data_IF_695310509395
#
_entry.id   IF_695310509395
#
_cell.length_a   1.000
_cell.length_b   1.000
_cell.length_c   1.000
_cell.angle_alpha   90.00
_cell.angle_beta   90.00
_cell.angle_gamma   90.00
#
_symmetry.space_group_name_H-M   'P 1'
#
loop_
_entity.id
_entity.type
_entity.pdbx_description
1 polymer ?
#
# COMPACT_ATOMS: atom_id res chain seq x y z
N UNK A 1 8.14 16.59 -17.17
CA UNK A 1 6.84 16.56 -17.13
C UNK A 1 6.33 17.16 -16.03
N UNK A 2 4.99 17.16 -16.03
CA UNK A 2 3.90 18.03 -15.25
C UNK A 2 2.59 17.30 -15.40
N UNK A 3 1.50 16.99 -14.37
CA UNK A 3 0.26 16.67 -14.64
C UNK A 3 -0.80 17.82 -14.36
N UNK A 4 -1.43 17.51 -15.26
CA UNK A 4 -2.74 18.31 -15.41
C UNK A 4 -3.54 17.61 -14.28
N UNK A 5 -2.92 18.32 -12.77
CA UNK A 5 -4.04 18.44 -11.33
C UNK A 5 -5.34 18.89 -11.67
N UNK A 6 -5.50 19.93 -12.32
CA UNK A 6 -6.77 20.75 -12.51
C UNK A 6 -8.25 19.94 -12.68
N UNK A 7 -8.14 19.03 -13.57
CA UNK A 7 -9.11 17.58 -13.10
C UNK A 7 -9.46 16.86 -11.44
N UNK A 8 -8.62 17.10 -10.74
CA UNK A 8 -8.77 16.80 -9.15
C UNK A 8 -8.97 17.85 -8.14
N UNK A 9 -8.36 19.07 -8.32
CA UNK A 9 -8.69 19.91 -7.56
C UNK A 9 -7.68 21.17 -8.54
N UNK A 10 -8.66 22.82 -8.46
CA UNK A 10 -8.58 23.53 -9.56
C UNK A 10 -6.87 24.41 -9.05
N UNK A 11 -6.91 24.48 -7.97
CA UNK A 11 -6.01 25.12 -7.16
C UNK A 11 -5.25 24.06 -5.63
N UNK A 12 -4.32 24.29 -5.38
CA UNK A 12 -3.98 23.99 -3.97
C UNK A 12 -4.85 24.60 -2.71
N UNK A 13 -5.39 25.83 -3.32
CA UNK A 13 -6.39 26.33 -2.10
C UNK A 13 -7.02 25.49 -2.07
N UNK A 14 -8.11 25.13 -3.79
CA UNK A 14 -9.11 24.27 -3.82
C UNK A 14 -8.69 23.04 -2.79
N UNK A 15 -7.76 22.69 -2.28
CA UNK A 15 -7.32 21.40 -2.05
C UNK A 15 -7.56 20.97 -0.76
N UNK A 16 -6.79 22.46 0.19
CA UNK A 16 -6.95 23.03 1.46
C UNK A 16 -7.99 23.43 1.60
N UNK A 17 -8.99 23.37 1.17
CA UNK A 17 -10.87 23.87 1.40
C UNK A 17 -10.90 22.04 1.50
N UNK A 18 -11.00 21.31 0.71
CA UNK A 18 -11.25 20.05 0.81
C UNK A 18 -10.41 18.94 2.03
N UNK A 19 -9.33 19.31 2.10
CA UNK A 19 -8.41 18.85 3.25
C UNK A 19 -8.96 18.99 4.39
N UNK A 20 -10.08 20.41 4.76
CA UNK A 20 -10.31 20.61 6.35
C UNK A 20 -11.65 20.57 6.39
N UNK A 21 -12.30 19.70 4.94
CA UNK A 21 -13.81 19.80 5.38
C UNK A 21 -13.92 18.16 5.27
N UNK A 22 -12.99 17.34 5.28
CA UNK A 22 -12.97 16.26 5.62
C UNK A 22 -12.67 15.32 6.96
N UNK A 23 -12.10 16.73 7.85
CA UNK A 23 -12.25 16.36 9.49
C UNK A 23 -13.42 16.31 10.30
N UNK A 24 -14.75 16.90 9.97
CA UNK A 24 -16.06 16.03 10.66
C UNK A 24 -16.46 14.66 9.98
N UNK A 25 -16.41 14.57 8.51
CA UNK A 25 -16.50 13.20 8.38
C UNK A 25 -16.15 12.33 8.35
N UNK A 26 -14.86 12.20 9.18
CA UNK A 26 -13.87 11.18 9.46
C UNK A 26 -14.23 10.64 11.23
N UNK A 27 -14.28 12.17 11.48
CA UNK A 27 -15.31 12.24 13.04
C UNK A 27 -16.47 11.17 13.51
N UNK A 28 -17.27 11.80 12.36
CA UNK A 28 -18.59 10.91 12.37
C UNK A 28 -18.95 9.45 12.18
N UNK A 29 -17.78 9.17 11.45
CA UNK A 29 -17.48 7.55 11.57
C UNK A 29 -17.58 6.78 13.17
N UNK A 30 -16.45 7.38 13.74
CA UNK A 30 -16.51 7.21 15.07
C UNK A 30 -18.16 6.73 16.12
N UNK A 31 -18.60 7.54 15.66
CA UNK A 31 -20.47 7.34 15.77
C UNK A 31 -21.32 6.02 15.77
N UNK A 32 -20.56 4.89 14.80
CA UNK A 32 -20.78 3.87 14.71
C UNK A 32 -20.59 2.69 15.77
N UNK A 33 -19.61 3.24 16.80
CA UNK A 33 -19.17 1.96 17.14
C UNK A 33 -20.13 1.81 18.28
N UNK A 34 -20.25 0.07 18.46
CA UNK A 34 -21.19 -0.63 19.24
C UNK A 34 -22.31 -0.33 18.41
N UNK A 35 -22.43 -0.39 17.48
CA UNK A 35 -23.77 0.06 16.83
C UNK A 35 -24.13 -1.26 15.31
N UNK A 36 -22.76 -1.85 14.65
CA UNK A 36 -22.77 -2.54 13.98
C UNK A 36 -23.07 -4.20 14.04
N UNK A 37 -24.91 -4.05 14.44
CA UNK A 37 -24.81 -5.67 14.61
C UNK A 37 -26.74 -5.99 13.93
N UNK A 38 -26.42 -4.85 12.74
CA UNK A 38 -27.56 -5.63 11.66
C UNK A 38 -27.22 -4.93 10.43
N UNK A 39 -27.93 -5.69 9.08
CA UNK A 39 -27.42 -5.80 8.14
C UNK A 39 -27.58 -4.00 7.90
N UNK A 40 -28.37 -3.22 7.97
CA UNK A 40 -28.83 -2.27 7.97
C UNK A 40 -27.68 -0.97 8.60
N UNK A 41 -27.61 -1.17 9.84
CA UNK A 41 -26.07 -0.31 10.02
C UNK A 41 -24.82 -0.81 9.88
N UNK A 42 -24.49 -1.88 9.13
CA UNK A 42 -23.33 -2.05 8.47
C UNK A 42 -23.25 -1.65 7.28
N UNK A 43 -24.75 -1.49 6.37
CA UNK A 43 -24.77 -1.09 5.10
C UNK A 43 -24.30 0.53 5.15
N UNK A 44 -25.04 1.01 6.34
CA UNK A 44 -25.01 2.70 6.09
C UNK A 44 -23.62 3.01 6.75
N UNK A 45 -22.98 2.04 7.63
CA UNK A 45 -21.56 2.32 8.16
C UNK A 45 -20.33 2.07 6.62
N UNK A 46 -20.30 0.99 6.06
CA UNK A 46 -19.92 1.36 4.82
C UNK A 46 -20.04 1.66 3.60
N UNK A 47 -21.47 2.32 3.26
CA UNK A 47 -21.48 3.39 2.60
C UNK A 47 -20.81 4.85 3.06
N UNK A 48 -21.06 5.11 4.42
CA UNK A 48 -20.24 6.66 5.31
C UNK A 48 -18.72 6.76 4.67
N UNK A 49 -18.02 4.71 5.07
CA UNK A 49 -17.08 4.92 5.21
C UNK A 49 -15.90 5.09 3.92
N UNK A 50 -16.79 4.32 2.92
CA UNK A 50 -16.23 4.48 1.42
C UNK A 50 -16.35 5.69 0.81
N UNK A 51 -17.39 6.73 1.44
CA UNK A 51 -17.77 7.60 1.41
C UNK A 51 -16.58 8.82 1.43
N UNK A 52 -16.09 8.86 2.54
CA UNK A 52 -15.05 9.35 3.41
C UNK A 52 -14.01 8.88 2.75
N UNK A 53 -13.44 7.71 3.07
CA UNK A 53 -12.48 6.85 2.36
C UNK A 53 -11.59 7.62 0.39
N UNK A 54 -12.98 7.36 -0.52
CA UNK A 54 -12.81 8.30 -1.51
C UNK A 54 -12.18 9.59 -1.51
N UNK A 55 -13.08 10.54 -0.93
CA UNK A 55 -12.48 12.12 -0.34
C UNK A 55 -11.09 11.80 -0.01
N UNK A 56 -10.45 10.91 0.92
CA UNK A 56 -9.27 10.88 1.26
C UNK A 56 -8.37 10.43 0.63
N UNK A 57 -8.59 9.72 -0.19
CA UNK A 57 -7.90 9.08 -1.96
C UNK A 57 -8.10 9.88 -2.96
N UNK A 58 -8.83 10.58 -2.98
CA UNK A 58 -8.69 12.43 -4.02
C UNK A 58 -7.58 12.63 -3.29
N UNK A 59 -7.60 13.29 -2.35
CA UNK A 59 -6.60 14.15 -1.38
C UNK A 59 -5.10 13.73 -1.40
N UNK A 60 -5.02 12.43 -1.46
CA UNK A 60 -3.92 11.82 -1.12
C UNK A 60 -2.92 11.37 -2.39
N UNK A 61 -3.73 11.10 -3.68
CA UNK A 61 -3.38 11.28 -4.97
C UNK A 61 -3.06 12.41 -5.42
N UNK A 62 -3.86 13.52 -5.10
CA UNK A 62 -3.17 15.15 -5.91
C UNK A 62 -1.89 15.35 -4.91
N UNK A 63 -1.43 14.85 -3.94
CA UNK A 63 -0.23 15.43 -3.11
C UNK A 63 0.99 14.34 -3.88
N UNK A 64 0.53 13.52 -4.21
CA UNK A 64 1.31 12.42 -4.15
C UNK A 64 1.81 12.52 -5.65
N UNK A 65 0.91 13.07 -6.61
CA UNK A 65 1.22 13.57 -8.40
C UNK A 65 2.21 14.48 -7.95
N UNK A 66 1.58 15.89 -7.37
CA UNK A 66 2.79 16.40 -7.04
C UNK A 66 4.13 16.67 -6.31
N UNK A 67 4.07 15.91 -5.30
CA UNK A 67 5.44 15.39 -4.92
C UNK A 67 6.22 14.18 -6.14
N UNK A 68 5.85 13.67 -6.72
CA UNK A 68 6.16 12.99 -8.22
C UNK A 68 6.68 14.30 -8.96
N UNK A 69 6.24 14.97 -8.85
CA UNK A 69 7.14 16.08 -10.55
C UNK A 69 8.51 16.59 -9.61
N UNK A 70 8.61 16.75 -8.72
CA UNK A 70 9.93 17.44 -7.69
C UNK A 70 9.50 17.26 -5.98
N UNK A 71 10.62 15.56 -5.70
CA UNK A 71 10.27 15.34 -4.16
C UNK A 71 11.33 16.00 -3.66
N UNK A 72 11.99 17.14 -3.61
CA UNK A 72 12.33 18.33 -3.36
C UNK A 72 11.49 19.51 -2.80
N UNK A 73 10.20 19.41 -3.36
CA UNK A 73 9.66 20.38 -3.19
C UNK A 73 9.08 20.34 -1.72
N UNK A 74 9.77 21.46 -0.63
CA UNK A 74 9.16 21.53 0.65
C UNK A 74 7.29 21.60 0.84
N UNK A 75 6.87 22.29 -0.10
CA UNK A 75 4.99 22.49 -0.25
C UNK A 75 4.52 20.95 -0.37
N UNK A 76 5.52 20.25 -1.46
CA UNK A 76 4.51 19.15 -1.86
C UNK A 76 5.33 18.00 -1.01
N UNK A 77 6.09 17.76 -0.26
CA UNK A 77 6.60 16.99 0.93
C UNK A 77 5.69 17.30 1.82
N UNK A 78 5.57 18.32 2.29
CA UNK A 78 4.48 19.08 3.21
C UNK A 78 2.88 18.26 3.52
N UNK A 79 2.26 18.69 2.08
CA UNK A 79 1.47 18.54 1.99
C UNK A 79 0.43 16.73 1.72
N UNK A 80 1.75 16.53 0.92
CA UNK A 80 1.92 14.66 1.03
C UNK A 80 1.62 14.23 2.41
N UNK A 81 2.58 14.49 3.29
CA UNK A 81 2.63 14.23 4.60
C UNK A 81 1.53 14.50 5.57
N UNK A 82 0.71 15.77 4.99
CA UNK A 82 -0.49 15.74 5.69
C UNK A 82 -1.58 15.04 5.11
N UNK A 83 -1.52 14.57 4.25
CA UNK A 83 -3.24 13.64 3.76
C UNK A 83 -2.30 12.57 4.19
N UNK A 84 -1.41 11.88 4.16
CA UNK A 84 -1.10 10.75 4.77
C UNK A 84 -1.36 10.30 6.62
N UNK A 85 -1.33 11.83 6.99
CA UNK A 85 -1.11 11.68 8.39
C UNK A 85 -3.20 11.74 8.83
N UNK A 86 -3.97 12.11 7.87
CA UNK A 86 -5.50 12.41 8.43
C UNK A 86 -5.80 10.73 7.26
N UNK A 87 -5.23 10.66 6.35
CA UNK A 87 -5.51 8.86 5.72
C UNK A 87 -5.58 8.29 7.68
N UNK A 88 -4.23 7.89 7.92
CA UNK A 88 -4.29 7.10 9.41
C UNK A 88 -4.80 7.28 10.27
N UNK A 89 -5.44 8.87 10.67
CA UNK A 89 -6.25 9.67 11.47
C UNK A 89 -7.62 8.29 11.19
N UNK A 90 -8.07 8.77 10.09
CA UNK A 90 -9.20 7.99 9.89
C UNK A 90 -9.43 6.44 9.82
N UNK A 91 -8.59 5.44 9.47
CA UNK A 91 -8.09 4.51 9.67
C UNK A 91 -8.09 4.00 10.89
N UNK A 92 -7.13 4.75 11.77
CA UNK A 92 -7.46 4.83 13.05
C UNK A 92 -8.68 4.88 13.73
N UNK A 93 -9.69 6.00 13.32
CA UNK A 93 -11.16 5.61 13.63
C UNK A 93 -11.88 4.86 13.76
N UNK A 94 -12.21 4.20 12.62
CA UNK A 94 -12.83 2.75 12.19
C UNK A 94 -11.92 1.84 12.63
N UNK A 95 -10.86 1.49 13.04
CA UNK A 95 -10.51 0.46 13.45
C UNK A 95 -11.55 -0.75 14.41
N UNK A 96 -12.41 -0.09 15.00
CA UNK A 96 -13.43 -1.08 15.61
C UNK A 96 -14.03 -1.95 14.88
N UNK A 97 -14.24 -1.46 13.66
CA UNK A 97 -15.44 -1.56 12.83
C UNK A 97 -15.50 -3.52 12.72
N UNK A 98 -14.03 -3.87 12.32
CA UNK A 98 -13.94 -5.07 11.98
C UNK A 98 -13.84 -6.13 13.07
N UNK A 99 -13.65 -5.73 14.56
CA UNK A 99 -13.13 -6.56 15.33
C UNK A 99 -14.89 -6.24 16.27
N UNK A 100 -15.67 -5.64 16.16
CA UNK A 100 -16.98 -5.55 16.31
C UNK A 100 -18.10 -6.25 15.53
N UNK A 101 -18.04 -6.69 14.06
CA UNK A 101 -18.65 -6.89 13.40
C UNK A 101 -18.48 -8.93 13.86
N UNK A 102 -16.66 -9.20 14.05
CA UNK A 102 -16.48 -10.22 13.66
C UNK A 102 -16.39 -11.25 15.64
N UNK A 103 -16.91 -10.31 16.27
CA UNK A 103 -17.49 -10.93 17.57
C UNK A 103 -18.78 -10.95 17.76
N UNK A 104 -20.01 -10.84 16.81
CA UNK A 104 -21.33 -10.91 16.47
C UNK A 104 -21.77 -12.60 16.63
N UNK A 105 -22.93 -12.94 17.65
CA UNK A 105 -23.23 -14.13 17.42
C UNK A 105 -23.32 -15.11 15.65
N UNK A 106 -22.53 -15.92 15.49
CA UNK A 106 -22.51 -17.18 14.50
C UNK A 106 -24.18 -16.32 13.93
N UNK A 107 -25.33 -16.69 14.44
CA UNK A 107 -26.95 -16.38 13.96
C UNK A 107 -26.60 -15.45 13.41
N UNK A 108 -26.63 -14.31 14.12
CA UNK A 108 -26.55 -13.11 13.65
C UNK A 108 -25.66 -12.57 12.07
N UNK A 109 -24.69 -12.82 12.11
CA UNK A 109 -23.48 -13.07 11.40
C UNK A 109 -24.68 -13.61 9.98
N UNK A 110 -25.16 -14.90 10.01
CA UNK A 110 -25.96 -15.93 9.12
C UNK A 110 -26.94 -14.45 8.00
N UNK A 111 -27.67 -14.35 9.47
CA UNK A 111 -29.20 -13.34 9.16
C UNK A 111 -28.30 -12.08 7.94
N UNK A 112 -27.70 -11.44 8.72
CA UNK A 112 -27.14 -10.03 7.85
C UNK A 112 -26.36 -10.77 6.67
N UNK A 113 -25.60 -11.88 6.61
CA UNK A 113 -25.35 -12.25 4.77
C UNK A 113 -26.08 -13.02 4.25
N UNK A 114 -26.96 -12.74 4.56
CA UNK A 114 -28.74 -13.22 3.45
C UNK A 114 -29.53 -12.48 3.52
N UNK A 115 -29.31 -11.11 4.35
CA UNK A 115 -29.53 -9.80 3.58
C UNK A 115 -30.05 -9.18 2.86
N UNK A 116 -30.52 -8.61 2.19
CA UNK A 116 -29.90 -7.47 0.25
C UNK A 116 -29.72 -6.68 0.67
N UNK A 117 -29.82 -6.36 2.31
CA UNK A 117 -29.41 -4.67 2.29
C UNK A 117 -27.28 -4.44 2.15
N UNK A 118 -27.00 -5.67 2.16
CA UNK A 118 -25.59 -5.91 2.33
C UNK A 118 -25.38 -6.28 0.90
N UNK A 119 -25.74 -6.62 0.22
CA UNK A 119 -25.28 -7.09 -1.16
C UNK A 119 -24.54 -7.00 -1.43
N UNK A 120 -23.95 -5.03 -1.65
CA UNK A 120 -22.93 -4.52 -2.42
C UNK A 120 -21.71 -4.67 -1.82
N UNK A 121 -21.88 -5.26 -0.39
CA UNK A 121 -20.84 -5.25 0.57
C UNK A 121 -20.70 -6.94 0.89
N UNK A 122 -21.12 -7.64 0.04
CA UNK A 122 -21.41 -9.29 0.75
C UNK A 122 -20.01 -9.96 0.47
N UNK A 123 -19.19 -9.79 -0.59
CA UNK A 123 -18.07 -10.14 -0.81
C UNK A 123 -17.00 -9.40 0.23
N UNK A 124 -16.86 -8.43 0.43
CA UNK A 124 -16.22 -7.99 2.27
C UNK A 124 -16.65 -8.25 2.96
N UNK A 125 -17.72 -8.50 3.75
CA UNK A 125 -17.89 -9.17 4.53
C UNK A 125 -17.76 -10.95 4.93
N UNK A 126 -17.78 -11.70 3.36
CA UNK A 126 -17.43 -12.52 3.56
C UNK A 126 -16.15 -12.93 3.47
N UNK A 127 -15.06 -12.19 3.12
CA UNK A 127 -13.59 -11.94 3.00
C UNK A 127 -13.55 -11.76 4.44
N UNK A 128 -13.63 -10.98 4.90
CA UNK A 128 -13.82 -10.23 6.70
C UNK A 128 -14.03 -12.29 7.85
N UNK A 129 -15.45 -12.73 7.30
CA UNK A 129 -15.50 -13.60 8.23
C UNK A 129 -14.77 -15.01 7.61
N UNK A 130 -13.83 -14.38 6.52
CA UNK A 130 -13.31 -16.37 6.15
C UNK A 130 -11.91 -15.52 6.97
N UNK A 131 -11.39 -14.62 7.15
CA UNK A 131 -10.42 -14.29 7.70
C UNK A 131 -10.55 -14.61 10.04
N UNK A 132 -12.04 -14.89 10.24
CA UNK A 132 -11.85 -14.89 11.32
C UNK A 132 -11.49 -15.48 12.22
N UNK A 133 -11.14 -17.46 11.80
CA UNK A 133 -10.83 -18.07 12.50
C UNK A 133 -9.23 -18.41 12.18
N UNK A 134 -8.48 -16.95 11.40
CA UNK A 134 -6.97 -16.75 11.72
C UNK A 134 -7.12 -15.54 12.42
N UNK A 135 -8.01 -14.52 13.42
CA UNK A 135 -7.60 -13.23 13.73
C UNK A 135 -7.46 -13.56 15.57
N UNK A 136 -6.14 -13.08 15.87
CA UNK A 136 -5.92 -13.98 17.06
C UNK A 136 -6.28 -12.62 17.80
N UNK A 137 -6.42 -12.64 19.30
CA UNK A 137 -6.95 -11.90 20.58
C UNK A 137 -6.14 -10.93 20.27
N UNK A 138 -6.78 -9.54 20.51
CA UNK A 138 -6.79 -8.02 20.78
C UNK A 138 -5.24 -8.13 21.43
N UNK A 139 -5.02 -8.26 22.59
CA UNK A 139 -3.42 -8.61 23.10
C UNK A 139 -2.14 -9.58 22.08
N UNK A 140 -2.59 -10.54 21.71
CA UNK A 140 -1.43 -10.79 20.47
C UNK A 140 -1.36 -9.81 18.97
N UNK A 141 -3.02 -9.85 18.85
CA UNK A 141 -2.37 -8.59 17.24
C UNK A 141 -1.83 -7.46 17.66
N UNK A 142 -1.70 -7.04 19.19
CA UNK A 142 -1.58 -5.59 19.14
C UNK A 142 0.34 -6.06 19.16
N UNK A 143 0.79 -7.27 20.18
CA UNK A 143 2.28 -7.59 19.76
C UNK A 143 2.41 -8.31 18.66
N UNK A 144 1.97 -8.34 17.32
CA UNK A 144 2.32 -8.94 16.40
C UNK A 144 2.57 -7.48 15.80
N UNK A 145 1.90 -6.67 15.60
CA UNK A 145 1.64 -5.26 15.28
C UNK A 145 3.01 -4.45 15.87
N UNK A 146 3.60 -4.61 16.81
CA UNK A 146 4.65 -4.26 17.82
C UNK A 146 6.01 -4.79 16.68
N UNK A 147 6.10 -5.78 16.45
CA UNK A 147 6.86 -6.54 15.74
C UNK A 147 7.12 -6.01 13.90
N UNK A 148 5.85 -5.39 13.56
CA UNK A 148 5.67 -5.03 11.78
C UNK A 148 7.07 -4.53 11.42
N UNK A 149 7.57 -3.60 11.75
CA UNK A 149 8.59 -2.85 11.18
C UNK A 149 10.35 -4.14 11.05
N UNK A 150 10.05 -4.25 12.37
CA UNK A 150 11.20 -5.50 12.11
C UNK A 150 11.06 -6.75 11.10
N UNK A 151 9.66 -7.27 10.70
CA UNK A 151 9.42 -7.92 10.04
C UNK A 151 9.25 -7.54 8.50
N UNK A 152 9.42 -6.26 7.82
CA UNK A 152 9.38 -5.61 7.31
C UNK A 152 11.35 -5.42 6.48
N UNK A 153 12.08 -5.66 7.92
CA UNK A 153 13.29 -5.45 7.77
C UNK A 153 14.18 -5.91 6.41
N UNK A 154 13.04 -7.86 6.07
CA UNK A 154 13.94 -8.61 5.04
C UNK A 154 13.69 -7.95 3.52
N UNK A 155 12.82 -7.00 3.45
CA UNK A 155 12.16 -6.76 2.11
C UNK A 155 12.98 -4.99 2.30
N UNK A 156 13.16 -4.16 3.17
CA UNK A 156 14.08 -2.98 3.36
C UNK A 156 15.64 -3.45 2.90
N UNK A 157 16.26 -4.30 3.26
CA UNK A 157 17.46 -4.59 3.03
C UNK A 157 17.46 -4.87 1.54
N UNK A 158 16.85 -5.59 0.80
CA UNK A 158 16.49 -6.12 -0.55
C UNK A 158 16.42 -5.05 -1.33
N UNK A 159 15.49 -4.07 -0.92
CA UNK A 159 15.00 -2.55 -1.60
C UNK A 159 16.59 -1.80 -1.93
N UNK A 160 16.71 -1.97 -0.72
CA UNK A 160 18.35 -1.06 -0.64
C UNK A 160 19.46 -1.36 -1.20
N UNK A 161 19.75 -2.45 -1.10
CA UNK A 161 20.49 -3.14 -1.90
C UNK A 161 20.57 -3.17 -3.81
N UNK A 162 19.28 -3.02 -4.30
CA UNK A 162 18.70 -3.53 -5.37
C UNK A 162 18.73 -1.99 -6.08
N UNK A 163 18.65 -1.52 -5.12
CA UNK A 163 18.22 0.41 -5.49
C UNK A 163 19.19 1.53 -5.16
N UNK A 164 20.07 0.77 -4.19
CA UNK A 164 20.77 1.99 -3.51
C UNK A 164 22.68 2.08 -4.15
N UNK A 165 22.43 0.27 -3.45
CA UNK A 165 24.09 -0.30 -3.67
C UNK A 165 24.46 -1.06 -4.60
N UNK A 166 23.55 -1.46 -5.69
CA UNK A 166 23.77 -2.52 -6.69
C UNK A 166 24.46 -1.32 -7.94
N UNK A 167 25.59 -1.79 -8.07
CA UNK A 167 26.28 -0.97 -9.28
C UNK A 167 26.71 -2.07 -10.81
N UNK A 168 26.08 -1.56 -11.96
CA UNK A 168 26.00 -2.21 -13.25
C UNK A 168 27.47 -1.50 -14.44
N UNK A 169 28.40 -2.56 -14.70
CA UNK A 169 29.38 -2.64 -15.04
C UNK A 169 28.79 -1.58 -16.83
N UNK A 170 29.20 -0.76 -17.20
CA UNK A 170 28.80 -0.13 -18.49
C UNK A 170 29.05 -1.83 -20.02
N UNK A 171 28.25 -1.43 -20.56
CA UNK A 171 28.37 -2.38 -21.89
C UNK A 171 28.63 -2.10 -23.07
N UNK A 172 29.56 -2.70 -24.44
CA UNK A 172 29.57 -2.72 -25.43
C UNK A 172 28.05 -2.72 -26.44
N UNK A 173 27.88 -1.73 -27.56
CA UNK A 173 27.18 -2.15 -28.37
C UNK A 173 27.77 -3.12 -29.90
N UNK A 174 27.23 -3.05 -30.51
CA UNK A 174 27.30 -4.19 -31.76
C UNK A 174 28.71 -3.03 -32.50
N UNK A 175 28.99 -1.96 -32.15
CA UNK A 175 29.64 -0.86 -33.16
C UNK A 175 31.28 -1.20 -32.03
N UNK A 176 30.78 -1.41 -30.82
CA UNK A 176 32.40 -1.44 -29.54
C UNK A 176 32.41 -0.14 -28.82
N UNK A 177 30.86 0.78 -28.99
CA UNK A 177 30.92 1.75 -28.05
C UNK A 177 30.42 1.46 -26.84
N UNK A 178 30.90 2.45 -25.95
CA UNK A 178 30.06 1.99 -24.51
C UNK A 178 28.77 2.47 -23.73
N UNK A 179 28.18 1.75 -23.71
CA UNK A 179 26.69 2.01 -23.22
C UNK A 179 26.54 2.12 -21.93
N UNK A 180 26.07 2.97 -21.01
CA UNK A 180 25.56 3.11 -19.73
C UNK A 180 24.47 2.25 -19.17
N UNK A 181 24.70 1.42 -18.57
CA UNK A 181 24.00 0.05 -17.50
C UNK A 181 23.25 0.78 -16.29
N UNK A 182 21.68 1.00 -15.91
CA UNK A 182 21.26 1.23 -14.85
C UNK A 182 20.23 0.14 -15.02
N UNK A 183 19.55 0.21 -13.30
CA UNK A 183 17.98 -0.67 -13.22
C UNK A 183 16.96 0.01 -13.88
N UNK A 184 17.11 1.39 -13.86
CA UNK A 184 16.28 2.21 -15.00
C UNK A 184 16.28 1.79 -16.21
N UNK A 185 17.24 2.00 -17.15
CA UNK A 185 17.52 1.08 -18.85
C UNK A 185 17.56 0.30 -19.50
N UNK A 186 17.49 -0.64 -18.69
CA UNK A 186 17.56 -2.17 -18.56
C UNK A 186 16.54 -2.58 -19.72
N UNK A 187 15.79 -2.21 -19.56
CA UNK A 187 14.26 -2.27 -20.33
C UNK A 187 14.14 -2.18 -21.64
N UNK A 188 14.88 -0.58 -21.71
CA UNK A 188 15.20 -0.21 -22.90
C UNK A 188 16.08 -0.64 -23.84
N UNK A 189 17.41 -0.91 -23.07
CA UNK A 189 18.42 -1.62 -23.78
C UNK A 189 17.76 -2.90 -23.92
N UNK A 190 17.29 -3.70 -23.26
CA UNK A 190 16.55 -4.99 -24.18
C UNK A 190 15.80 -5.37 -25.49
N UNK A 191 15.19 -3.86 -25.83
CA UNK A 191 14.12 -3.31 -26.82
C UNK A 191 14.90 -2.98 -27.98
N UNK A 192 16.08 -2.99 -27.81
CA UNK A 192 17.55 -2.58 -28.82
C UNK A 192 17.54 -3.42 -29.61
N UNK A 193 16.91 -2.93 -31.28
CA UNK A 193 17.57 -3.85 -32.03
C UNK A 193 19.00 -4.54 -32.74
N UNK A 194 20.14 -3.42 -31.46
CA UNK A 194 21.41 -4.21 -31.46
C UNK A 194 21.53 -5.72 -30.78
N UNK A 195 21.51 -6.87 -31.07
CA UNK A 195 21.38 -8.13 -30.47
C UNK A 195 22.89 -8.16 -29.57
N UNK A 196 23.63 -7.65 -30.15
CA UNK A 196 24.62 -7.56 -28.98
C UNK A 196 24.79 -6.56 -27.71
N UNK A 197 24.15 -5.60 -27.76
CA UNK A 197 23.85 -5.00 -26.96
C UNK A 197 22.87 -5.51 -25.93
N UNK A 198 21.69 -5.83 -26.42
CA UNK A 198 21.01 -6.62 -25.64
C UNK A 198 21.38 -7.81 -24.93
N UNK A 199 22.15 -8.66 -25.82
CA UNK A 199 23.11 -9.36 -25.02
C UNK A 199 23.78 -8.99 -23.69
N UNK A 200 24.67 -8.01 -24.09
CA UNK A 200 25.62 -7.75 -23.29
C UNK A 200 25.11 -6.88 -21.57
N UNK A 201 24.00 -6.11 -22.15
CA UNK A 201 23.01 -5.74 -21.05
C UNK A 201 22.67 -7.03 -20.00
N UNK A 202 21.88 -7.74 -20.93
CA UNK A 202 21.22 -9.20 -20.00
C UNK A 202 22.52 -9.78 -19.32
N UNK A 203 23.84 -10.06 -19.69
CA UNK A 203 24.56 -10.75 -18.86
C UNK A 203 25.40 -9.71 -17.80
N UNK A 204 25.64 -8.71 -18.07
CA UNK A 204 25.98 -7.83 -17.24
C UNK A 204 25.26 -7.04 -16.07
N UNK A 205 23.62 -6.96 -16.70
CA UNK A 205 22.79 -6.95 -15.18
C UNK A 205 22.38 -8.00 -14.41
N UNK A 206 22.34 -9.42 -14.82
CA UNK A 206 22.54 -10.44 -14.16
C UNK A 206 23.79 -10.72 -13.38
N UNK A 207 25.07 -10.33 -13.60
CA UNK A 207 26.03 -10.40 -12.89
C UNK A 207 25.87 -9.79 -11.75
N UNK A 208 25.55 -8.74 -11.84
CA UNK A 208 25.33 -7.80 -10.85
C UNK A 208 24.62 -8.47 -9.20
N UNK A 209 23.27 -8.83 -9.56
CA UNK A 209 22.67 -10.22 -9.31
C UNK A 209 23.13 -11.31 -8.76
N UNK A 210 23.96 -11.46 -9.65
CA UNK A 210 24.61 -12.77 -9.30
C UNK A 210 25.85 -12.52 -7.67
N UNK A 211 26.86 -11.30 -7.79
CA UNK A 211 27.23 -11.28 -7.12
C UNK A 211 26.49 -11.15 -5.14
N UNK A 212 26.15 -10.46 -5.44
CA UNK A 212 24.70 -10.45 -4.39
C UNK A 212 23.63 -11.54 -3.93
N UNK A 213 24.27 -12.59 -4.54
CA UNK A 213 22.93 -13.86 -4.81
C UNK A 213 22.98 -14.55 -3.26
N UNK A 214 23.67 -13.81 -2.06
CA UNK A 214 23.36 -14.80 -1.17
C UNK A 214 22.59 -13.59 -0.15
N UNK A 215 22.86 -12.24 -0.13
CA UNK A 215 22.29 -11.31 0.41
C UNK A 215 20.70 -11.42 0.13
N UNK A 216 20.27 -11.59 -1.11
CA UNK A 216 19.06 -11.64 -1.57
C UNK A 216 18.49 -13.14 -1.06
N UNK A 217 18.73 -13.75 -1.19
CA UNK A 217 18.63 -15.28 -0.57
C UNK A 217 18.22 -14.98 0.73
N UNK A 218 19.38 -14.48 1.20
CA UNK A 218 19.11 -14.80 3.22
C UNK A 218 17.81 -13.37 3.40
N UNK A 219 17.49 -12.32 2.52
CA UNK A 219 16.87 -11.14 2.68
C UNK A 219 15.28 -12.03 2.32
N UNK A 220 15.40 -12.97 1.22
CA UNK A 220 14.09 -13.57 0.96
C UNK A 220 13.59 -14.68 1.92
N UNK A 221 14.90 -15.77 2.30
CA UNK A 221 14.46 -16.44 3.28
C UNK A 221 14.26 -15.91 4.44
N UNK A 222 14.63 -14.66 4.90
CA UNK A 222 13.58 -13.71 6.00
C UNK A 222 12.56 -13.60 6.19
N UNK A 223 11.58 -13.29 4.91
CA UNK A 223 10.42 -12.47 4.63
C UNK A 223 9.81 -14.15 4.38
N UNK A 224 10.20 -15.30 3.46
CA UNK A 224 9.60 -16.14 3.71
C UNK A 224 9.18 -17.03 5.42
N UNK A 225 10.19 -16.88 6.36
CA UNK A 225 10.29 -17.24 7.44
C UNK A 225 9.14 -16.51 8.53
N UNK A 226 8.76 -15.47 8.39
CA UNK A 226 8.18 -14.30 9.14
C UNK A 226 7.16 -14.81 8.38
N UNK A 227 6.65 -14.67 7.06
CA UNK A 227 5.40 -14.94 7.08
C UNK A 227 5.02 -16.17 7.49
N UNK A 228 5.69 -17.52 7.18
CA UNK A 228 5.40 -18.87 7.54
C UNK A 228 4.99 -18.67 8.98
N UNK A 229 5.25 -18.02 10.11
CA UNK A 229 5.20 -18.01 11.07
C UNK A 229 4.12 -17.34 11.80
N UNK A 230 4.44 -15.99 10.91
CA UNK A 230 2.52 -15.30 11.21
C UNK A 230 1.60 -16.15 10.97
N UNK A 231 1.41 -16.78 9.34
CA UNK A 231 0.02 -17.94 9.11
C UNK A 231 0.16 -18.95 10.59
N UNK A 232 1.43 -19.69 11.11
CA UNK A 232 1.55 -20.47 11.77
C UNK A 232 0.80 -20.12 13.36
N UNK A 233 0.80 -18.87 13.80
CA UNK A 233 0.04 -18.58 15.08
C UNK A 233 -1.36 -17.91 15.13
N UNK A 234 -1.70 -18.30 13.74
CA UNK A 234 -2.94 -17.07 12.92
C UNK A 234 -3.82 -18.63 13.14
#
# INVERSE_FOLDING_TARGET
YQWDLTKMYASDAEWEKAFAAIDPKIEALAAWEGKLNNAASIREFYDAEIGVFRELENLAVYTSLRLSEDTRADDAQSMDARATAKYVKAVGTIAYAQPEILALPQETLDAIMADEQVAPYRFALEDLLRAKPHTLTAPEEKLLAAFGEAFGTPKNVADNLADADMVFDSVKDGEGNDVELTASNYILLQTSNDRVLRKNAFESYYKSFRQHINTLAASYSGAVKTAAAEASVR
#
